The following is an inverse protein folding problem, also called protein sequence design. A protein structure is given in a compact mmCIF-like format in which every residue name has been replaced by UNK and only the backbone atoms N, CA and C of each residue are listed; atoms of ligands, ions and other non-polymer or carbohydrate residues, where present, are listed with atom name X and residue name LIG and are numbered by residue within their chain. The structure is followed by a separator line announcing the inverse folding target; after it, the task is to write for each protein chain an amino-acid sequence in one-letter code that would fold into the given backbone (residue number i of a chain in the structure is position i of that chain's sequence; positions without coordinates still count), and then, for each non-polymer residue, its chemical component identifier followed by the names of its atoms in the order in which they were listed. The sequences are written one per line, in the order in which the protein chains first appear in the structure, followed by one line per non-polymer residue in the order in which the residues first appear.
data_IF_248153994049
#
_entry.id   IF_248153994049
#
_cell.length_a   1.000
_cell.length_b   1.000
_cell.length_c   1.000
_cell.angle_alpha   90.00
_cell.angle_beta   90.00
_cell.angle_gamma   90.00
#
_symmetry.space_group_name_H-M   'P 1'
#
loop_
_entity.id
_entity.type
_entity.pdbx_description
1 polymer ?
#
# COMPACT_ATOMS: atom_id res chain seq x y z
N UNK A 1 -0.07 -15.72 -1.61
CA UNK A 1 -0.74 -15.68 -3.43
C UNK A 1 -1.03 -14.22 -3.51
N UNK A 2 -0.79 -14.18 -4.71
CA UNK A 2 -1.10 -12.49 -5.18
C UNK A 2 -2.06 -12.07 -5.25
N UNK A 3 -3.03 -11.39 -3.94
CA UNK A 3 -4.46 -10.74 -4.67
C UNK A 3 -5.36 -11.91 -3.95
N UNK A 4 -5.68 -12.33 -3.00
CA UNK A 4 -5.94 -13.24 -2.38
C UNK A 4 -7.67 -12.92 -2.12
N UNK A 5 -8.25 -12.21 -2.46
CA UNK A 5 -9.79 -11.94 -2.06
C UNK A 5 -10.23 -11.72 -3.46
N UNK A 6 -9.63 -11.73 -4.62
CA UNK A 6 -10.18 -12.45 -5.81
C UNK A 6 -10.08 -14.11 -6.18
N UNK A 7 -9.50 -14.49 -5.23
CA UNK A 7 -9.33 -15.84 -5.42
C UNK A 7 -10.67 -16.93 -6.26
N UNK A 8 -11.79 -16.39 -6.11
CA UNK A 8 -13.09 -17.61 -7.00
C UNK A 8 -14.00 -16.71 -7.99
N UNK A 9 -13.05 -15.74 -8.37
CA UNK A 9 -14.03 -15.40 -9.46
C UNK A 9 -13.01 -14.83 -10.54
N UNK A 10 -12.12 -15.18 -10.53
CA UNK A 10 -10.55 -14.60 -11.28
C UNK A 10 -10.83 -14.54 -13.04
N UNK A 11 -11.40 -15.61 -13.43
CA UNK A 11 -11.89 -15.37 -14.84
C UNK A 11 -13.15 -14.63 -15.35
N UNK A 12 -13.85 -14.68 -14.58
CA UNK A 12 -15.04 -13.30 -15.01
C UNK A 12 -14.84 -12.30 -14.34
N UNK A 13 -14.10 -11.99 -13.75
CA UNK A 13 -13.55 -10.56 -13.24
C UNK A 13 -12.51 -10.17 -14.21
N UNK A 14 -11.66 -10.80 -15.32
CA UNK A 14 -10.66 -10.68 -15.77
C UNK A 14 -11.91 -10.38 -17.48
N UNK A 15 -12.80 -11.29 -17.59
CA UNK A 15 -13.49 -10.81 -18.89
C UNK A 15 -14.36 -9.48 -18.77
N UNK A 16 -14.75 -9.38 -17.90
CA UNK A 16 -15.28 -7.88 -17.39
C UNK A 16 -14.25 -6.82 -17.33
N UNK A 17 -12.83 -6.96 -16.87
CA UNK A 17 -11.93 -5.83 -17.18
C UNK A 17 -11.69 -6.35 -19.11
N UNK A 18 -11.71 -6.82 -19.63
CA UNK A 18 -11.95 -7.06 -21.15
C UNK A 18 -12.21 -6.05 -21.70
N UNK A 19 -13.69 -6.41 -21.16
CA UNK A 19 -15.02 -5.44 -21.97
C UNK A 19 -14.92 -4.11 -21.57
N UNK A 20 -14.08 -3.56 -20.29
CA UNK A 20 -14.22 -2.35 -19.98
C UNK A 20 -13.32 -1.45 -20.41
N UNK A 21 -12.20 -2.54 -20.77
CA UNK A 21 -10.51 -2.00 -21.86
C UNK A 21 -11.38 -1.78 -23.08
N UNK A 22 -11.81 -2.62 -23.96
CA UNK A 22 -12.57 -2.76 -24.80
C UNK A 22 -13.97 -1.34 -25.21
N UNK A 23 -14.40 -1.10 -24.32
CA UNK A 23 -15.27 -0.22 -24.07
C UNK A 23 -14.37 1.37 -23.93
N UNK A 24 -13.79 1.48 -23.16
CA UNK A 24 -12.97 2.18 -22.64
C UNK A 24 -12.12 2.62 -24.37
N UNK A 25 -11.31 2.03 -25.04
CA UNK A 25 -10.83 2.29 -26.08
C UNK A 25 -11.62 2.70 -27.46
N UNK A 26 -13.08 2.16 -27.01
CA UNK A 26 -13.99 2.84 -28.69
C UNK A 26 -14.25 4.15 -28.46
N UNK A 27 -14.30 4.06 -26.99
CA UNK A 27 -14.97 5.57 -26.83
C UNK A 27 -13.72 7.06 -26.90
N UNK A 28 -12.48 6.35 -26.64
CA UNK A 28 -11.20 6.89 -26.17
C UNK A 28 -11.42 7.55 -24.72
N UNK A 29 -11.61 6.97 -24.51
CA UNK A 29 -11.64 7.65 -22.51
C UNK A 29 -10.46 6.44 -21.78
N UNK A 30 -9.96 7.24 -21.14
CA UNK A 30 -8.59 7.34 -20.40
C UNK A 30 -9.33 7.35 -18.78
N UNK A 31 -8.31 6.75 -18.03
CA UNK A 31 -8.73 6.66 -16.30
C UNK A 31 -7.38 6.90 -15.32
N UNK A 32 -7.47 6.78 -14.20
CA UNK A 32 -6.01 7.15 -13.85
C UNK A 32 -5.03 6.28 -13.89
N UNK A 33 -5.43 5.28 -14.13
CA UNK A 33 -4.45 3.74 -13.81
C UNK A 33 -3.72 3.91 -15.49
N UNK A 34 -4.38 4.05 -16.72
CA UNK A 34 -4.26 4.85 -17.98
C UNK A 34 -2.71 5.48 -18.35
N UNK A 35 -3.23 6.68 -17.52
CA UNK A 35 -2.38 8.06 -16.92
C UNK A 35 -1.08 7.06 -16.71
N UNK A 36 -0.72 6.45 -15.75
CA UNK A 36 0.18 5.84 -14.91
C UNK A 36 0.91 5.31 -15.53
N UNK A 37 0.30 4.16 -16.34
CA UNK A 37 1.30 3.20 -17.07
C UNK A 37 1.57 4.13 -18.25
N UNK A 38 1.19 5.11 -18.91
CA UNK A 38 2.08 6.02 -20.01
C UNK A 38 3.17 6.64 -19.70
N UNK A 39 2.79 6.83 -18.02
CA UNK A 39 4.27 7.79 -17.91
C UNK A 39 5.00 6.48 -17.67
N UNK A 40 4.88 5.35 -16.99
CA UNK A 40 5.96 3.95 -16.75
C UNK A 40 6.23 3.76 -18.00
N UNK A 41 5.96 3.47 -18.92
CA UNK A 41 5.99 3.36 -20.39
C UNK A 41 7.05 4.01 -21.25
N UNK A 42 7.17 5.36 -20.79
CA UNK A 42 7.78 6.09 -21.02
C UNK A 42 9.05 6.03 -20.42
N UNK A 43 9.21 6.17 -19.29
CA UNK A 43 9.94 5.81 -17.91
C UNK A 43 10.59 5.10 -18.52
N UNK A 44 10.68 3.68 -18.90
CA UNK A 44 11.07 2.74 -19.39
C UNK A 44 12.22 2.97 -21.08
N UNK A 45 11.38 3.70 -21.38
CA UNK A 45 12.60 4.05 -22.67
C UNK A 45 13.85 5.05 -22.29
N UNK A 46 13.30 6.33 -21.79
CA UNK A 46 13.79 7.45 -21.39
C UNK A 46 14.11 7.42 -20.09
N UNK A 47 15.06 7.77 -19.37
CA UNK A 47 15.17 8.31 -18.23
C UNK A 47 14.25 9.23 -17.98
N UNK A 48 13.69 9.60 -16.55
CA UNK A 48 12.53 10.44 -16.78
C UNK A 48 13.40 11.63 -16.29
N UNK A 49 13.91 12.52 -17.30
CA UNK A 49 14.44 13.60 -16.68
C UNK A 49 14.14 14.37 -15.96
N UNK A 50 13.66 14.36 -14.63
CA UNK A 50 13.15 14.87 -13.24
C UNK A 50 14.21 15.19 -12.72
N UNK A 51 13.75 15.61 -11.60
CA UNK A 51 14.64 17.38 -10.58
C UNK A 51 15.20 16.28 -9.42
N UNK A 52 16.40 16.89 -9.21
CA UNK A 52 17.61 16.53 -8.15
C UNK A 52 16.71 15.90 -6.65
N UNK A 53 15.52 15.05 -7.36
CA UNK A 53 14.89 14.69 -5.71
C UNK A 53 15.98 13.42 -4.79
N UNK A 54 16.78 13.92 -4.31
CA UNK A 54 17.45 12.85 -3.37
C UNK A 54 16.73 11.83 -2.70
N UNK A 55 15.68 12.27 -1.70
CA UNK A 55 14.75 10.99 -1.00
C UNK A 55 13.36 11.51 -0.89
N UNK A 56 12.16 10.35 -1.02
CA UNK A 56 10.32 11.09 -1.05
C UNK A 56 9.94 10.31 -0.42
N UNK A 57 9.38 11.02 1.13
CA UNK A 57 8.85 10.31 2.19
C UNK A 57 7.17 10.56 1.69
N UNK A 58 6.13 9.69 1.62
CA UNK A 58 4.67 9.41 0.90
C UNK A 58 4.02 8.70 2.47
N UNK A 59 3.16 9.84 3.08
CA UNK A 59 2.16 9.32 4.01
C UNK A 59 1.24 8.86 3.14
N UNK A 60 0.22 8.45 4.35
CA UNK A 60 -0.58 7.06 3.62
C UNK A 60 -0.80 6.48 2.36
N UNK A 61 0.71 6.14 2.38
CA UNK A 61 0.82 5.00 1.18
C UNK A 61 -0.38 3.85 0.94
N UNK A 62 -0.90 3.28 1.96
CA UNK A 62 -2.29 2.67 1.79
C UNK A 62 -3.44 2.91 0.42
N UNK A 63 -3.45 4.65 0.34
CA UNK A 63 -4.48 5.32 -0.22
C UNK A 63 -4.23 5.05 -2.25
N UNK A 64 -2.51 4.50 -2.22
CA UNK A 64 -1.70 4.88 -2.97
C UNK A 64 -2.69 3.48 -4.36
N UNK A 65 -2.59 3.81 -5.71
CA UNK A 65 -2.72 2.32 -5.98
C UNK A 65 -0.82 1.91 -6.39
N UNK A 66 -0.97 0.30 -6.48
CA UNK A 66 0.44 -0.76 -6.45
C UNK A 66 1.04 0.00 -8.07
N UNK A 67 0.43 0.44 -8.85
CA UNK A 67 1.02 1.01 -10.03
C UNK A 67 1.47 2.12 -10.14
N UNK A 68 1.01 3.39 -9.15
CA UNK A 68 1.67 4.87 -8.94
C UNK A 68 2.77 4.54 -7.84
N UNK A 69 3.24 3.31 -6.72
CA UNK A 69 4.05 2.93 -6.40
C UNK A 69 5.17 2.53 -6.96
N UNK A 70 4.90 1.61 -8.02
CA UNK A 70 5.62 1.42 -9.01
C UNK A 70 6.49 2.29 -9.59
N UNK A 71 5.68 3.57 -10.26
CA UNK A 71 6.26 4.63 -10.99
C UNK A 71 7.20 5.19 -9.87
N UNK A 72 6.71 5.14 -8.78
CA UNK A 72 7.79 6.27 -7.89
C UNK A 72 9.08 5.57 -8.16
N UNK A 73 8.97 4.29 -7.59
CA UNK A 73 10.07 3.43 -7.97
C UNK A 73 10.57 3.22 -9.28
N UNK A 74 10.34 3.64 -10.04
CA UNK A 74 11.12 3.81 -11.18
C UNK A 74 11.57 5.50 -11.55
N UNK A 75 11.39 6.25 -10.54
CA UNK A 75 11.62 7.75 -10.61
C UNK A 75 12.77 7.48 -9.90
N UNK A 76 12.82 7.13 -8.68
CA UNK A 76 14.18 7.04 -7.54
C UNK A 76 15.20 5.85 -8.07
N UNK A 77 16.49 5.92 -8.09
CA UNK A 77 17.28 5.30 -8.26
C UNK A 77 18.14 4.28 -6.99
N UNK A 78 17.45 4.35 -5.72
CA UNK A 78 17.59 3.36 -4.88
C UNK A 78 16.32 3.34 -3.59
N UNK A 79 15.84 2.04 -3.18
CA UNK A 79 14.94 2.60 -2.49
C UNK A 79 14.87 3.01 -0.96
N UNK A 80 16.09 2.99 -0.75
CA UNK A 80 16.72 3.75 0.37
C UNK A 80 16.19 5.10 0.65
N UNK A 81 15.67 5.79 -0.72
CA UNK A 81 15.64 7.01 -1.01
C UNK A 81 13.99 7.55 -0.94
N UNK A 82 13.23 6.14 -0.63
CA UNK A 82 11.97 5.88 -0.29
C UNK A 82 11.66 5.67 0.86
N UNK A 83 10.80 6.48 1.64
CA UNK A 83 10.02 6.51 3.16
C UNK A 83 8.45 6.10 2.39
N UNK A 84 7.59 5.23 3.40
CA UNK A 84 6.38 5.14 2.98
C UNK A 84 5.70 4.67 4.51
N UNK A 85 4.67 5.79 5.14
CA UNK A 85 4.23 5.63 5.85
C UNK A 85 2.62 5.29 5.94
N UNK A 86 1.97 4.59 6.51
CA UNK A 86 0.25 4.46 6.49
C UNK A 86 -0.31 2.71 8.07
N UNK A 87 -1.25 3.18 7.19
CA UNK A 87 -2.30 2.26 7.91
C UNK A 87 -3.40 1.42 7.36
N UNK A 88 -3.42 0.33 7.32
CA UNK A 88 -3.93 -0.20 6.61
C UNK A 88 -5.32 -0.47 7.07
N UNK A 89 -5.61 -0.38 8.45
CA UNK A 89 -6.74 -0.70 9.24
C UNK A 89 -7.74 0.66 8.92
N UNK A 90 -7.17 1.93 8.48
CA UNK A 90 -7.67 2.87 7.55
C UNK A 90 -7.67 3.32 6.38
N UNK A 91 -7.23 1.72 5.39
CA UNK A 91 -7.79 1.81 4.22
C UNK A 91 -8.89 2.47 3.69
N UNK A 92 -9.33 3.54 3.27
CA UNK A 92 -10.45 4.23 2.68
C UNK A 92 -11.11 4.20 1.27
N UNK A 93 -10.15 3.37 0.21
CA UNK A 93 -9.64 3.46 -0.82
C UNK A 93 -10.34 2.41 -1.18
N UNK A 94 -11.63 2.85 -1.54
CA UNK A 94 -12.58 1.50 -2.33
C UNK A 94 -11.80 0.88 -3.33
N UNK A 95 -11.80 -0.19 -3.17
CA UNK A 95 -10.87 -1.38 -4.22
C UNK A 95 -10.04 -1.29 -4.34
N UNK A 96 -8.71 -0.35 -3.34
CA UNK A 96 -7.73 -1.13 -3.15
C UNK A 96 -7.42 -2.29 -1.94
N UNK A 97 -6.88 -3.18 -2.46
CA UNK A 97 -6.50 -4.12 -1.73
C UNK A 97 -5.12 -4.11 -1.21
N UNK A 98 -4.57 -3.26 -0.82
CA UNK A 98 -3.24 -2.26 -0.57
C UNK A 98 -2.81 -3.32 0.98
N UNK A 99 -1.92 -4.35 1.03
CA UNK A 99 -0.96 -4.82 1.77
C UNK A 99 0.64 -4.63 2.15
N UNK A 100 1.06 -3.79 2.64
CA UNK A 100 2.45 -3.65 3.73
C UNK A 100 3.09 -5.04 2.71
N UNK A 101 2.79 -6.46 2.99
CA UNK A 101 3.05 -7.21 2.34
C UNK A 101 3.54 -7.55 0.65
N UNK A 102 2.29 -6.58 -0.08
CA UNK A 102 2.25 -6.73 -1.12
C UNK A 102 3.13 -5.84 -1.58
N UNK A 103 3.49 -4.32 -0.77
CA UNK A 103 4.19 -3.51 -1.14
C UNK A 103 6.05 -3.59 -1.25
N UNK A 104 6.23 -4.60 0.32
CA UNK A 104 7.72 -5.07 0.64
C UNK A 104 8.17 -5.85 -0.03
N UNK A 105 6.96 -6.66 -0.95
CA UNK A 105 7.45 -7.38 -2.42
C UNK A 105 8.25 -6.78 -3.08
N UNK A 106 6.95 -5.70 -3.75
CA UNK A 106 7.22 -4.77 -4.73
C UNK A 106 8.54 -3.94 -4.83
N UNK A 107 8.68 -3.65 -3.42
CA UNK A 107 9.96 -2.95 -3.31
C UNK A 107 11.30 -3.71 -3.70
N UNK A 108 11.48 -5.26 -2.82
CA UNK A 108 12.09 -6.29 -2.31
C UNK A 108 12.14 -6.65 -4.12
N UNK A 109 11.59 -6.89 -4.54
CA UNK A 109 11.40 -7.47 -6.33
C UNK A 109 12.45 -6.62 -7.57
N UNK A 110 11.96 -4.91 -7.15
CA UNK A 110 12.19 -4.06 -7.30
C UNK A 110 14.02 -4.15 -7.38
N UNK A 111 14.15 -4.21 -6.36
CA UNK A 111 15.85 -3.94 -6.10
C UNK A 111 16.86 -5.09 -6.40
N UNK A 112 15.83 -6.51 -6.74
CA UNK A 112 16.75 -7.69 -7.36
C UNK A 112 16.46 -7.50 -8.89
N UNK A 113 15.74 -6.84 -9.12
CA UNK A 113 15.77 -6.73 -10.91
C UNK A 113 16.32 -5.77 -11.93
N UNK A 114 16.80 -4.60 -11.19
CA UNK A 114 17.46 -3.81 -11.32
C UNK A 114 18.58 -3.81 -12.02
N UNK A 115 19.20 -2.62 -12.91
CA UNK A 115 20.04 -2.74 -12.98
C UNK A 115 21.52 -2.08 -12.45
N UNK A 116 22.65 -2.81 -11.30
CA UNK A 116 23.11 -2.66 -10.81
C UNK A 116 24.26 -1.63 -11.33
N UNK A 117 24.18 -0.50 -10.97
CA UNK A 117 24.98 0.93 -11.31
C UNK A 117 25.89 0.57 -10.00
N UNK A 118 27.17 1.26 -10.22
CA UNK A 118 28.26 0.68 -10.07
C UNK A 118 28.35 0.93 -8.90
N UNK A 119 27.71 1.69 -7.19
CA UNK A 119 27.88 1.92 -6.24
C UNK A 119 27.01 0.95 -5.57
N UNK A 120 28.10 -0.34 -5.16
CA UNK A 120 27.94 -1.63 -4.27
C UNK A 120 27.24 -2.22 -4.45
N UNK A 121 27.41 -3.42 -4.69
CA UNK A 121 27.10 -5.05 -4.59
C UNK A 121 26.13 -5.51 -3.18
N UNK A 122 25.36 -4.07 -2.33
CA UNK A 122 24.84 -4.04 -1.38
C UNK A 122 23.14 -4.67 -1.89
N UNK A 123 22.67 -6.23 -1.28
CA UNK A 123 21.71 -6.64 -1.54
C UNK A 123 20.84 -5.57 -0.41
N UNK A 124 19.94 -4.10 -0.85
CA UNK A 124 19.30 -3.72 -0.06
C UNK A 124 17.73 -4.55 0.26
N UNK A 125 17.18 -5.27 1.27
CA UNK A 125 16.17 -5.56 1.74
C UNK A 125 15.77 -4.49 2.47
N UNK A 126 14.30 -3.80 2.04
CA UNK A 126 13.69 -2.91 2.20
C UNK A 126 13.13 -3.37 3.95
N UNK A 127 13.34 -2.34 4.73
CA UNK A 127 13.37 -2.30 6.10
C UNK A 127 11.53 -2.18 6.67
N UNK A 128 11.06 -2.89 7.77
CA UNK A 128 9.50 -2.73 7.97
C UNK A 128 10.04 -2.46 9.43
N UNK A 129 9.41 -1.04 10.19
CA UNK A 129 8.83 -1.49 11.85
C UNK A 129 7.58 -0.56 11.76
N UNK A 130 6.94 -0.93 12.55
CA UNK A 130 5.97 -0.83 13.54
C UNK A 130 5.72 0.44 14.30
N UNK A 131 5.00 1.16 14.48
CA UNK A 131 4.60 1.49 15.56
C UNK A 131 3.14 1.82 16.50
N UNK A 132 3.86 1.20 17.53
CA UNK A 132 2.63 0.66 18.66
C UNK A 132 2.11 1.20 19.70
N UNK A 133 2.79 2.36 19.78
CA UNK A 133 2.23 3.08 20.81
C UNK A 133 1.65 4.83 20.50
N UNK A 134 0.35 4.34 20.83
CA UNK A 134 -0.46 5.54 20.57
C UNK A 134 -0.61 6.53 21.75
N UNK A 135 -0.55 7.87 20.96
CA UNK A 135 -0.23 9.28 22.01
C UNK A 135 -1.64 9.76 21.50
N UNK A 136 -2.60 9.67 20.87
CA UNK A 136 -3.71 10.37 21.08
C UNK A 136 -4.88 10.07 21.75
N UNK A 137 -5.08 8.52 21.93
CA UNK A 137 -6.06 7.83 22.63
C UNK A 137 -5.11 7.18 23.58
N UNK A 138 -6.25 7.30 25.04
CA UNK A 138 -6.18 6.46 25.84
C UNK A 138 -6.62 4.51 26.05
N UNK A 139 -5.94 3.88 26.93
CA UNK A 139 -6.02 2.28 26.49
C UNK A 139 -7.45 2.10 26.34
N UNK A 140 -8.41 2.60 27.10
CA UNK A 140 -9.71 1.90 26.90
C UNK A 140 -10.32 1.84 25.32
N UNK A 141 -10.18 3.32 24.88
CA UNK A 141 -10.47 3.33 23.47
C UNK A 141 -9.97 2.32 22.40
N UNK A 142 -8.77 2.08 22.86
CA UNK A 142 -7.86 1.33 22.01
C UNK A 142 -8.52 -0.13 22.43
N UNK A 143 -8.59 -0.93 24.02
CA UNK A 143 -8.72 -2.06 23.56
C UNK A 143 -10.24 -2.43 22.99
N UNK A 144 -10.80 -1.32 22.31
CA UNK A 144 -12.46 -1.68 21.51
C UNK A 144 -11.90 -1.58 20.57
N UNK A 145 -11.12 -0.68 19.69
CA UNK A 145 -10.75 -0.68 18.48
C UNK A 145 -10.08 -2.07 18.20
N UNK A 146 -9.50 -2.38 18.83
CA UNK A 146 -8.43 -3.92 18.77
C UNK A 146 -9.13 -4.94 18.71
N UNK A 147 -10.56 -4.74 19.49
CA UNK A 147 -11.63 -5.82 19.46
C UNK A 147 -11.88 -6.21 18.13
N UNK A 148 -12.52 -5.11 17.60
CA UNK A 148 -12.82 -4.93 16.72
C UNK A 148 -12.44 -5.42 15.09
N UNK A 149 -10.79 -5.00 15.22
CA UNK A 149 -9.95 -5.49 14.44
C UNK A 149 -9.10 -7.26 14.46
N UNK A 150 -9.48 -7.34 15.79
CA UNK A 150 -9.90 -9.05 16.13
C UNK A 150 -11.02 -10.02 15.38
N UNK A 151 -11.94 -9.26 15.51
CA UNK A 151 -12.80 -9.87 14.78
C UNK A 151 -12.73 -10.14 13.23
N UNK A 152 -12.38 -8.83 12.85
CA UNK A 152 -12.03 -8.67 10.98
C UNK A 152 -10.87 -9.38 10.50
N UNK A 153 -10.04 -9.77 11.39
CA UNK A 153 -8.85 -10.59 11.45
C UNK A 153 -9.34 -12.67 11.59
N UNK A 154 -10.51 -12.76 12.53
CA UNK A 154 -11.01 -14.19 12.27
C UNK A 154 -11.70 -14.05 11.29
N UNK A 155 -12.69 -13.49 10.69
CA UNK A 155 -13.59 -13.75 9.74
C UNK A 155 -13.21 -13.08 8.24
N UNK A 156 -12.20 -12.80 8.21
CA UNK A 156 -11.42 -11.92 6.74
C UNK A 156 -9.67 -12.16 7.38
N UNK A 157 -9.58 -13.06 7.15
CA UNK A 157 -8.06 -13.62 7.63
C UNK A 157 -7.19 -12.89 6.44
N UNK A 158 -7.44 -12.52 5.67
CA UNK A 158 -6.83 -12.13 3.88
C UNK A 158 -6.89 -10.94 3.95
N UNK A 159 -8.15 -10.09 4.67
CA UNK A 159 -8.24 -8.75 3.84
C UNK A 159 -7.27 -7.44 4.79
N UNK A 160 -6.48 -7.65 6.11
CA UNK A 160 -5.71 -6.68 6.21
C UNK A 160 -4.45 -7.88 7.24
N UNK A 161 -2.94 -7.12 7.13
CA UNK A 161 -2.08 -7.49 7.20
C UNK A 161 -1.74 -7.54 9.05
N UNK A 162 -1.35 -8.60 9.83
CA UNK A 162 -0.93 -8.64 11.23
C UNK A 162 -0.36 -7.60 11.49
N UNK A 163 -0.93 -6.79 12.10
CA UNK A 163 0.04 -5.77 12.75
C UNK A 163 0.20 -5.83 14.45
N UNK A 164 1.10 -5.73 14.78
CA UNK A 164 1.21 -5.63 16.13
C UNK A 164 -0.01 -4.66 17.15
N UNK A 165 -0.93 -4.98 18.21
CA UNK A 165 -1.62 -4.50 18.91
C UNK A 165 -1.28 -2.79 19.36
N UNK A 166 -1.95 -1.96 19.28
CA UNK A 166 -1.53 -0.28 19.37
C UNK A 166 -2.32 -0.34 21.01
N UNK A 167 -0.99 0.01 21.96
CA UNK A 167 -1.13 0.23 23.33
C UNK A 167 -1.45 1.87 23.82
N UNK A 168 -1.78 2.18 24.74
CA UNK A 168 -1.29 3.52 25.59
C UNK A 168 -0.93 4.22 26.39
N UNK A 169 0.25 4.61 27.14
CA UNK A 169 0.79 4.82 28.20
C UNK A 169 -0.32 5.39 29.34
N UNK A 170 -1.71 5.73 29.10
CA UNK A 170 -2.65 5.76 29.84
C UNK A 170 -3.50 4.89 29.35
N UNK A 171 -4.50 4.72 30.91
CA UNK A 171 -5.69 4.24 30.67
C UNK A 171 -7.17 4.67 30.30
N UNK A 172 -7.09 5.88 30.89
CA UNK A 172 -8.36 7.07 30.40
C UNK A 172 -9.21 6.46 31.67
N UNK A 173 -10.49 7.30 31.28
CA UNK A 173 -11.56 7.65 32.07
C UNK A 173 -12.31 5.95 32.13
N UNK A 174 -12.82 5.32 32.94
CA UNK A 174 -14.26 3.79 32.32
C UNK A 174 -15.21 4.64 31.71
N UNK A 175 -16.22 3.47 30.75
CA UNK A 175 -16.96 3.90 30.09
C UNK A 175 -18.13 4.50 30.78
N UNK A 176 -18.96 4.99 30.54
CA UNK A 176 -20.00 5.87 31.31
C UNK A 176 -21.12 5.16 30.48
N UNK A 177 -22.09 4.79 30.89
CA UNK A 177 -22.93 4.47 30.33
C UNK A 177 -24.65 5.78 30.79
N UNK A 178 -24.77 6.18 29.33
CA UNK A 178 -26.34 7.13 29.68
C UNK A 178 -27.62 6.56 29.03
N UNK A 179 -28.41 6.83 30.18
CA UNK A 179 -29.81 5.86 29.60
C UNK A 179 -30.49 7.34 29.45
N UNK A 180 -30.80 7.18 27.74
CA UNK A 180 -31.88 8.03 27.41
C UNK A 180 -33.20 8.04 27.88
#
# INVERSE_FOLDING_TARGET
KKYPVFSYDRDRIYDLFEKYEAEKARNGHYDSIDRTKAILCLAKKKALGGPHIHEVYIDECQDNQIVDLTLILKVFDRVNNIFLAGDIAQCIARGSSFRFEDLHALMYNWEQTRAKINYSNIDINPERFELNINYRSHNGILQLASSVIDLIRQFFPNSIDKLSREHSKIGGPQPIFFNG
#
